data_IF_934492459515
#
_entry.id   IF_934492459515
#
_cell.length_a   1.000
_cell.length_b   1.000
_cell.length_c   1.000
_cell.angle_alpha   90.00
_cell.angle_beta   90.00
_cell.angle_gamma   90.00
#
_symmetry.space_group_name_H-M   'P 1'
#
loop_
_entity.id
_entity.type
_entity.pdbx_description
1 polymer ?
#
# COMPACT_ATOMS: atom_id res chain seq x y z
N UNK A 1 -28.23 28.15 -16.38
CA UNK A 1 -27.24 27.13 -17.41
C UNK A 1 -28.08 27.85 -18.96
N UNK A 2 -26.95 29.10 -19.12
CA UNK A 2 -26.69 29.14 -20.88
C UNK A 2 -25.50 30.13 -21.04
N UNK A 3 -24.39 29.73 -20.39
CA UNK A 3 -23.20 30.84 -20.47
C UNK A 3 -21.76 29.71 -20.17
N UNK A 4 -22.10 28.15 -20.52
CA UNK A 4 -20.79 27.34 -20.37
C UNK A 4 -20.15 26.90 -21.87
N UNK A 5 -20.32 27.51 -23.11
CA UNK A 5 -20.10 26.60 -24.27
C UNK A 5 -19.75 27.79 -25.33
N UNK A 6 -19.03 28.84 -25.13
CA UNK A 6 -18.15 29.29 -25.56
C UNK A 6 -16.46 29.72 -26.39
N UNK A 7 -15.56 29.08 -24.44
CA UNK A 7 -14.47 29.11 -24.54
C UNK A 7 -13.87 27.89 -24.51
N UNK A 8 -15.00 26.48 -25.30
CA UNK A 8 -14.14 25.54 -24.70
C UNK A 8 -14.38 25.34 -27.13
N UNK A 9 -14.02 25.80 -27.38
CA UNK A 9 -14.09 26.03 -29.32
C UNK A 9 -13.03 26.66 -29.70
N UNK A 10 -12.93 27.51 -28.78
CA UNK A 10 -11.77 28.22 -29.46
C UNK A 10 -10.14 27.74 -29.25
N UNK A 11 -9.96 27.19 -28.15
CA UNK A 11 -8.81 26.18 -28.03
C UNK A 11 -8.21 25.21 -28.80
N UNK A 12 -9.45 24.43 -29.14
CA UNK A 12 -9.34 22.95 -30.00
C UNK A 12 -8.95 23.44 -31.73
N UNK A 13 -9.51 24.66 -32.50
CA UNK A 13 -8.86 25.21 -33.82
C UNK A 13 -7.28 25.63 -33.37
N UNK A 14 -6.52 25.41 -32.54
CA UNK A 14 -5.34 25.97 -32.93
C UNK A 14 -4.65 24.45 -32.30
N UNK A 15 -4.73 23.60 -32.21
CA UNK A 15 -4.05 22.27 -31.96
C UNK A 15 -4.06 21.38 -32.78
N UNK A 16 -4.52 21.99 -33.69
CA UNK A 16 -3.96 20.83 -35.25
C UNK A 16 -3.36 21.21 -36.65
N UNK A 17 -3.01 22.35 -36.08
CA UNK A 17 -1.41 22.61 -37.40
C UNK A 17 -0.45 22.85 -36.81
N UNK A 18 0.39 22.44 -35.37
CA UNK A 18 1.47 22.22 -35.36
C UNK A 18 1.95 20.59 -34.76
N UNK A 19 1.46 19.88 -36.03
CA UNK A 19 2.20 18.49 -36.02
C UNK A 19 2.84 17.89 -36.99
N UNK A 20 4.24 18.22 -37.26
CA UNK A 20 4.73 17.85 -38.47
C UNK A 20 5.90 18.90 -38.88
N UNK A 21 7.44 19.68 -38.18
CA UNK A 21 8.00 20.04 -38.97
C UNK A 21 9.36 20.53 -37.77
N UNK A 22 10.36 20.12 -38.08
CA UNK A 22 11.93 20.24 -37.36
C UNK A 22 11.61 21.84 -38.13
N UNK A 23 10.91 23.04 -37.40
CA UNK A 23 11.63 24.21 -37.71
C UNK A 23 13.02 24.62 -37.86
N UNK A 24 13.13 25.46 -38.52
CA UNK A 24 14.30 25.90 -38.54
C UNK A 24 14.95 26.35 -37.06
N UNK A 25 15.83 26.30 -36.51
CA UNK A 25 17.16 27.09 -35.56
C UNK A 25 16.43 28.49 -35.12
N UNK A 26 16.07 28.46 -33.99
CA UNK A 26 15.73 29.60 -33.62
C UNK A 26 16.81 30.62 -33.89
N UNK A 27 16.41 31.75 -35.03
CA UNK A 27 17.08 32.61 -35.33
C UNK A 27 16.45 33.48 -34.30
N UNK A 28 17.39 34.37 -33.04
CA UNK A 28 17.13 35.56 -32.46
C UNK A 28 16.75 36.59 -33.56
N UNK A 29 15.87 37.27 -33.50
CA UNK A 29 15.48 38.86 -34.06
C UNK A 29 16.84 39.59 -34.24
N UNK A 30 17.08 39.67 -35.41
CA UNK A 30 18.17 40.63 -35.32
C UNK A 30 17.90 41.76 -34.75
N UNK A 31 18.71 42.13 -33.74
CA UNK A 31 18.45 43.51 -33.68
C UNK A 31 18.91 43.73 -32.01
N UNK A 32 18.81 42.04 -30.73
CA UNK A 32 19.48 42.61 -29.82
C UNK A 32 20.63 42.52 -29.21
N UNK A 33 20.85 43.25 -28.69
CA UNK A 33 22.22 43.83 -28.12
C UNK A 33 22.75 42.39 -27.62
N UNK A 34 24.13 41.75 -27.55
CA UNK A 34 24.61 41.03 -27.38
C UNK A 34 24.58 40.60 -25.58
N UNK A 35 24.01 41.54 -25.10
CA UNK A 35 23.76 41.48 -23.45
C UNK A 35 22.64 41.25 -23.28
N UNK A 36 21.79 41.11 -24.01
CA UNK A 36 19.76 40.57 -24.01
C UNK A 36 20.09 39.31 -24.69
N UNK A 37 21.33 38.62 -25.63
CA UNK A 37 20.83 37.42 -26.05
C UNK A 37 20.66 36.59 -25.20
N UNK A 38 21.41 36.10 -24.25
CA UNK A 38 21.21 35.02 -23.00
C UNK A 38 20.10 35.19 -22.48
N UNK A 39 19.40 36.17 -22.13
CA UNK A 39 17.98 36.83 -21.37
C UNK A 39 16.97 36.27 -22.26
N UNK A 40 17.35 36.77 -23.72
CA UNK A 40 15.76 35.95 -24.91
C UNK A 40 15.36 34.68 -25.21
N UNK A 41 17.06 34.21 -24.84
CA UNK A 41 17.02 32.33 -25.11
C UNK A 41 16.79 31.93 -24.01
N UNK A 42 17.31 31.99 -22.49
CA UNK A 42 16.53 31.84 -21.43
C UNK A 42 14.89 31.76 -21.37
N UNK A 43 14.33 33.05 -21.33
CA UNK A 43 13.03 32.99 -21.85
C UNK A 43 11.85 32.66 -22.90
N UNK A 44 12.57 32.00 -23.71
CA UNK A 44 12.36 31.18 -24.69
C UNK A 44 12.32 29.91 -24.01
N UNK A 45 13.28 29.02 -23.47
CA UNK A 45 13.91 27.56 -23.10
C UNK A 45 12.47 27.87 -21.79
N UNK A 46 12.46 28.68 -20.68
CA UNK A 46 11.43 28.66 -19.99
C UNK A 46 10.16 28.59 -20.68
N UNK A 47 9.69 29.38 -21.12
CA UNK A 47 8.20 28.73 -22.44
C UNK A 47 8.17 27.78 -23.12
N UNK A 48 8.94 26.96 -23.71
CA UNK A 48 9.29 26.10 -24.37
C UNK A 48 8.92 24.56 -22.85
N UNK A 49 9.67 24.64 -21.63
CA UNK A 49 9.60 23.95 -20.81
C UNK A 49 7.93 24.18 -19.92
N UNK A 50 7.87 25.36 -19.59
CA UNK A 50 6.08 25.65 -18.85
C UNK A 50 4.92 25.85 -19.70
N UNK A 51 5.31 26.39 -21.19
CA UNK A 51 3.92 26.32 -21.90
C UNK A 51 3.86 25.28 -22.80
N UNK A 52 5.10 24.36 -23.38
CA UNK A 52 4.62 23.71 -24.56
C UNK A 52 5.11 22.32 -24.18
N UNK A 53 5.72 22.29 -22.97
CA UNK A 53 5.87 20.87 -22.36
C UNK A 53 6.95 19.83 -22.85
N UNK A 54 7.76 20.94 -23.57
CA UNK A 54 8.94 20.05 -24.67
C UNK A 54 10.44 20.82 -24.54
N UNK A 55 10.89 19.53 -22.96
CA UNK A 55 12.02 19.46 -22.48
C UNK A 55 13.44 19.39 -23.22
N UNK A 56 13.02 18.74 -24.38
CA UNK A 56 14.51 18.84 -25.28
C UNK A 56 14.68 20.51 -25.99
N UNK A 57 13.51 20.69 -26.46
CA UNK A 57 13.52 22.47 -27.17
C UNK A 57 14.06 23.04 -25.84
N UNK A 58 13.25 23.45 -24.41
CA UNK A 58 13.97 23.78 -23.74
C UNK A 58 15.16 23.96 -23.10
N UNK A 59 16.11 22.37 -23.43
CA UNK A 59 17.71 22.41 -22.55
C UNK A 59 18.49 23.02 -23.67
N UNK A 60 17.41 22.71 -25.78
CA UNK A 60 18.58 23.37 -26.38
C UNK A 60 18.63 25.43 -26.14
N UNK A 61 17.85 25.95 -26.21
CA UNK A 61 17.20 26.73 -26.11
C UNK A 61 18.33 27.60 -24.49
N UNK A 62 18.47 26.91 -23.68
CA UNK A 62 19.16 27.09 -22.44
C UNK A 62 20.44 26.95 -22.50
N UNK A 63 20.99 25.69 -23.13
CA UNK A 63 22.26 25.68 -23.57
C UNK A 63 22.86 26.73 -24.70
N UNK A 64 22.38 27.42 -25.49
CA UNK A 64 22.59 28.73 -26.46
C UNK A 64 22.57 29.98 -25.55
N UNK A 65 21.89 29.88 -24.59
CA UNK A 65 21.28 30.99 -23.36
C UNK A 65 23.06 31.25 -22.94
N UNK A 66 23.32 29.90 -22.38
CA UNK A 66 24.93 29.39 -21.66
C UNK A 66 26.11 29.74 -22.88
N UNK A 67 25.64 29.40 -23.75
CA UNK A 67 26.67 29.98 -25.03
C UNK A 67 26.75 31.76 -25.05
N UNK A 68 25.60 31.99 -24.97
CA UNK A 68 25.88 33.14 -25.52
C UNK A 68 26.37 34.00 -23.98
N UNK A 69 26.04 33.62 -22.99
CA UNK A 69 26.57 34.13 -21.79
C UNK A 69 26.67 33.22 -20.69
N UNK A 70 27.98 32.61 -20.72
CA UNK A 70 28.50 31.37 -19.72
C UNK A 70 28.88 32.45 -18.02
N UNK A 71 28.14 33.37 -18.21
CA UNK A 71 28.07 34.21 -16.61
C UNK A 71 26.77 33.90 -16.11
N UNK A 72 25.77 34.09 -16.76
CA UNK A 72 24.09 34.27 -16.81
C UNK A 72 23.84 32.76 -16.01
N UNK A 73 23.91 33.17 -14.56
CA UNK A 73 23.26 31.82 -13.71
C UNK A 73 22.00 31.13 -13.76
N UNK A 74 21.12 32.19 -14.25
CA UNK A 74 19.43 31.67 -14.20
C UNK A 74 19.46 30.52 -15.17
N UNK A 75 20.14 30.25 -16.38
CA UNK A 75 20.39 29.46 -17.46
C UNK A 75 20.56 27.92 -16.73
N UNK A 76 22.03 28.29 -16.25
CA UNK A 76 22.66 26.93 -15.32
C UNK A 76 21.49 26.77 -14.35
N UNK A 77 21.08 27.32 -13.30
CA UNK A 77 19.74 26.92 -12.68
C UNK A 77 18.86 26.09 -13.33
N UNK A 78 17.87 26.52 -14.07
CA UNK A 78 16.97 26.06 -14.95
C UNK A 78 17.22 24.82 -15.47
N UNK A 79 18.41 24.99 -16.07
CA UNK A 79 19.00 23.98 -16.82
C UNK A 79 19.28 22.50 -15.95
N UNK A 80 19.54 23.05 -14.69
CA UNK A 80 19.61 21.99 -13.32
C UNK A 80 18.14 21.40 -12.98
N UNK A 81 17.06 22.16 -13.05
CA UNK A 81 16.44 21.69 -12.46
C UNK A 81 15.64 20.86 -13.67
N UNK A 82 15.36 21.23 -14.76
CA UNK A 82 14.87 20.39 -15.92
C UNK A 82 15.68 18.95 -15.85
N UNK A 83 16.96 18.86 -15.55
CA UNK A 83 17.74 17.80 -15.44
C UNK A 83 17.98 16.95 -14.19
N UNK A 84 17.27 17.51 -12.90
CA UNK A 84 17.14 16.99 -12.03
C UNK A 84 16.52 15.41 -11.60
N UNK A 85 15.73 15.11 -12.65
CA UNK A 85 15.39 13.44 -12.09
C UNK A 85 15.99 12.56 -13.47
N UNK A 86 15.87 12.93 -14.36
CA UNK A 86 16.85 12.02 -15.64
C UNK A 86 18.36 12.01 -15.59
N UNK A 87 19.26 12.77 -15.21
CA UNK A 87 20.71 13.31 -15.28
C UNK A 87 21.34 14.02 -13.64
N UNK A 88 21.02 13.23 -12.70
CA UNK A 88 21.21 13.78 -11.31
C UNK A 88 22.89 14.55 -11.33
N UNK A 89 23.30 13.58 -11.87
CA UNK A 89 25.07 14.40 -11.48
C UNK A 89 25.67 15.53 -12.24
N UNK A 90 24.88 15.58 -13.53
CA UNK A 90 24.72 16.52 -13.94
C UNK A 90 24.35 17.96 -13.92
N UNK A 91 23.02 17.59 -13.24
CA UNK A 91 21.86 18.99 -12.81
C UNK A 91 22.90 19.56 -11.30
N UNK A 92 23.61 18.63 -10.66
CA UNK A 92 24.65 18.71 -9.30
C UNK A 92 25.60 19.67 -9.98
N UNK A 93 26.50 19.45 -10.95
CA UNK A 93 27.02 20.42 -11.68
C UNK A 93 27.00 21.74 -11.96
N UNK A 94 25.50 21.64 -12.75
CA UNK A 94 24.91 22.90 -13.40
C UNK A 94 24.51 23.71 -12.47
N UNK A 95 23.79 23.23 -11.26
CA UNK A 95 23.73 23.42 -9.86
C UNK A 95 24.83 24.27 -9.10
N UNK A 96 25.76 23.56 -8.89
CA UNK A 96 27.14 24.29 -8.46
C UNK A 96 27.51 25.41 -9.48
N UNK A 97 28.00 25.16 -10.76
CA UNK A 97 28.01 26.41 -11.78
C UNK A 97 26.75 27.76 -10.91
N UNK A 98 25.80 27.57 -11.62
CA UNK A 98 24.66 28.71 -10.81
C UNK A 98 25.23 29.61 -9.64
N UNK A 99 25.11 28.77 -8.21
CA UNK A 99 25.65 28.95 -7.07
C UNK A 99 27.12 29.73 -6.99
N UNK A 100 27.92 29.28 -7.87
CA UNK A 100 29.11 29.91 -7.88
C UNK A 100 29.33 30.89 -9.01
N UNK A 101 28.35 31.23 -9.57
CA UNK A 101 28.24 32.76 -10.12
C UNK A 101 27.25 33.95 -9.45
N UNK A 102 26.66 33.27 -8.78
CA UNK A 102 25.69 33.94 -7.32
C UNK A 102 25.51 33.49 -6.00
N UNK A 103 26.66 33.70 -5.21
CA UNK A 103 26.68 32.83 -3.82
C UNK A 103 25.89 33.51 -2.91
N UNK A 104 25.11 34.40 -3.28
CA UNK A 104 24.42 35.27 -2.57
C UNK A 104 22.73 34.93 -2.73
N UNK A 105 22.56 34.31 -3.90
CA UNK A 105 21.29 33.36 -4.11
C UNK A 105 20.64 32.43 -3.42
N UNK A 106 20.22 32.42 -2.43
CA UNK A 106 19.75 31.31 -1.24
C UNK A 106 19.05 30.22 -2.13
N UNK A 107 18.14 30.79 -3.51
CA UNK A 107 18.08 29.56 -4.00
C UNK A 107 18.74 29.01 -4.46
N UNK A 108 19.27 29.46 -5.64
CA UNK A 108 20.80 28.32 -5.87
C UNK A 108 21.58 27.64 -4.87
N UNK A 109 21.59 28.30 -3.75
CA UNK A 109 22.24 27.42 -2.71
C UNK A 109 21.40 26.37 -2.17
N UNK A 110 20.14 26.26 -2.12
CA UNK A 110 19.00 25.43 -1.42
C UNK A 110 19.05 24.45 -2.64
N UNK A 111 18.59 24.64 -4.08
CA UNK A 111 18.40 23.70 -4.99
C UNK A 111 20.14 23.19 -5.19
N UNK A 112 21.63 23.37 -5.15
CA UNK A 112 22.27 22.71 -5.11
C UNK A 112 22.14 21.42 -3.82
N UNK A 113 21.54 21.49 -2.43
CA UNK A 113 21.49 20.77 -1.35
C UNK A 113 20.47 19.62 -2.28
N UNK A 114 19.45 20.61 -2.89
CA UNK A 114 18.21 19.25 -3.15
C UNK A 114 18.87 18.07 -4.34
N UNK A 115 19.61 18.81 -5.59
CA UNK A 115 20.23 18.37 -6.38
C UNK A 115 21.30 17.23 -5.68
N UNK A 116 22.07 17.64 -4.33
CA UNK A 116 23.38 16.64 -4.09
C UNK A 116 22.81 15.96 -3.83
N UNK A 117 21.13 15.84 -2.29
CA UNK A 117 20.04 14.60 -2.03
C UNK A 117 19.92 13.52 -3.29
N UNK A 118 19.55 14.21 -4.16
CA UNK A 118 18.57 13.82 -5.27
C UNK A 118 19.73 12.63 -5.65
N UNK A 119 20.97 13.24 -6.07
CA UNK A 119 22.46 12.32 -6.91
C UNK A 119 22.77 11.40 -5.63
N UNK A 120 22.09 11.36 -4.50
CA UNK A 120 22.70 10.57 -3.83
C UNK A 120 24.12 10.75 -2.59
N UNK A 121 24.64 12.13 -3.33
CA UNK A 121 25.81 12.48 -2.83
C UNK A 121 25.97 13.83 -1.04
N UNK A 122 25.46 12.80 -0.39
CA UNK A 122 25.25 13.07 1.28
C UNK A 122 25.73 13.74 2.26
N UNK A 123 27.38 13.47 1.65
CA UNK A 123 28.34 14.09 2.63
C UNK A 123 28.51 15.45 1.76
N UNK A 124 28.32 16.02 0.75
CA UNK A 124 28.40 17.09 0.27
C UNK A 124 27.18 18.26 0.31
N UNK A 125 26.34 17.00 -0.10
CA UNK A 125 24.71 17.70 1.11
C UNK A 125 24.61 18.46 2.11
N UNK A 126 25.58 17.29 3.02
CA UNK A 126 25.79 18.01 4.57
C UNK A 126 26.38 18.94 4.68
N UNK A 127 27.70 19.30 3.78
CA UNK A 127 28.00 20.72 3.91
C UNK A 127 27.62 21.69 3.41
N UNK A 128 27.00 21.43 2.13
CA UNK A 128 25.79 22.77 1.80
C UNK A 128 24.71 23.21 2.64
N UNK A 129 24.02 22.05 3.37
CA UNK A 129 23.16 22.55 4.68
C UNK A 129 23.36 23.33 5.86
N UNK A 130 24.85 23.10 5.92
CA UNK A 130 25.09 23.40 7.33
C UNK A 130 25.79 24.57 7.22
N UNK A 131 25.83 25.46 5.61
CA UNK A 131 26.22 26.75 4.83
C UNK A 131 24.63 27.40 5.20
N UNK A 132 23.79 26.74 4.66
CA UNK A 132 22.60 27.37 4.29
C UNK A 132 22.19 27.56 6.30
N UNK A 133 21.85 26.61 6.99
CA UNK A 133 21.55 26.77 8.64
C UNK A 133 22.31 27.79 9.12
N UNK A 134 23.86 28.38 8.58
CA UNK A 134 24.13 29.55 9.11
C UNK A 134 24.06 30.86 8.54
N UNK A 135 23.27 30.38 7.56
CA UNK A 135 22.86 31.76 6.35
C UNK A 135 21.52 31.91 6.71
N UNK A 136 20.73 31.41 6.82
CA UNK A 136 19.15 31.30 7.10
C UNK A 136 19.35 30.60 8.44
N UNK A 137 19.42 30.99 9.71
CA UNK A 137 18.99 30.24 10.81
C UNK A 137 17.18 30.41 11.39
N UNK A 138 16.93 30.92 10.73
CA UNK A 138 15.37 31.01 11.05
C UNK A 138 14.75 30.25 10.27
N UNK A 139 14.98 29.49 9.61
CA UNK A 139 14.29 28.32 8.57
C UNK A 139 15.03 27.14 9.31
N UNK A 140 13.32 26.50 9.72
CA UNK A 140 13.56 25.30 10.51
C UNK A 140 13.59 24.34 9.50
N UNK A 141 13.17 24.11 8.36
CA UNK A 141 13.58 23.16 7.12
C UNK A 141 14.89 22.81 7.04
N UNK A 142 15.86 24.12 7.40
CA UNK A 142 17.51 23.75 7.47
C UNK A 142 17.80 22.76 8.33
N UNK A 143 17.46 22.74 9.34
CA UNK A 143 17.65 21.96 10.38
C UNK A 143 17.12 20.71 10.33
N UNK A 144 15.68 20.57 9.85
CA UNK A 144 15.17 19.64 9.39
C UNK A 144 15.72 17.87 8.50
N UNK A 145 16.59 19.13 7.09
CA UNK A 145 17.37 18.61 6.30
C UNK A 145 18.15 18.07 6.66
N UNK A 146 19.30 19.22 7.52
CA UNK A 146 20.44 18.72 8.41
C UNK A 146 20.44 17.32 9.29
N UNK A 147 19.38 17.46 9.70
CA UNK A 147 19.27 16.18 10.63
C UNK A 147 19.01 14.90 9.97
N UNK A 148 18.56 14.95 9.05
CA UNK A 148 17.90 14.16 8.46
C UNK A 148 19.22 13.46 6.97
N UNK A 149 20.11 14.52 6.95
CA UNK A 149 21.47 13.68 6.35
C UNK A 149 22.16 13.32 7.10
N UNK A 150 22.40 14.08 8.47
CA UNK A 150 23.08 13.18 9.43
C UNK A 150 22.98 12.01 9.83
N UNK A 151 21.70 11.19 9.27
CA UNK A 151 21.35 10.03 9.67
C UNK A 151 21.59 9.16 8.49
N UNK A 152 21.30 9.90 7.48
CA UNK A 152 21.95 8.84 6.19
C UNK A 152 23.58 8.73 6.28
N UNK A 153 24.12 10.09 6.52
CA UNK A 153 25.78 9.51 6.80
C UNK A 153 25.78 8.73 8.18
N UNK A 154 25.08 8.42 8.89
CA UNK A 154 25.31 7.41 10.16
C UNK A 154 25.96 8.18 10.99
N UNK A 155 25.14 9.02 11.20
CA UNK A 155 25.80 10.21 12.13
C UNK A 155 24.48 10.70 13.32
N UNK A 156 23.83 9.64 13.98
CA UNK A 156 22.51 10.18 14.52
C UNK A 156 22.48 11.03 15.66
N UNK A 157 24.19 11.12 16.36
CA UNK A 157 24.03 12.06 18.09
C UNK A 157 23.96 13.39 17.09
N UNK A 158 24.74 13.39 15.92
CA UNK A 158 24.82 15.03 14.98
C UNK A 158 23.30 15.40 14.60
N UNK A 159 22.49 14.30 14.06
CA UNK A 159 21.18 14.29 14.00
C UNK A 159 20.85 15.02 15.25
N UNK A 160 20.56 14.78 16.42
CA UNK A 160 20.01 14.70 17.96
C UNK A 160 20.34 16.75 18.23
N UNK A 161 21.50 16.45 18.32
CA UNK A 161 22.44 17.80 18.18
C UNK A 161 21.56 18.75 17.48
N UNK A 162 21.15 18.61 16.40
CA UNK A 162 21.15 19.70 15.24
C UNK A 162 19.30 20.00 15.58
N UNK A 163 18.57 18.96 16.07
CA UNK A 163 17.13 19.36 16.74
C UNK A 163 16.77 19.78 17.44
N UNK A 164 17.91 19.68 18.96
CA UNK A 164 17.95 20.14 19.76
C UNK A 164 18.30 21.92 19.41
N UNK A 165 18.70 21.49 18.41
CA UNK A 165 19.29 23.52 18.60
C UNK A 165 18.62 24.02 17.62
N UNK A 166 17.05 23.45 16.62
CA UNK A 166 16.18 24.03 16.51
C UNK A 166 15.35 24.22 18.01
N UNK A 167 14.81 23.42 18.31
CA UNK A 167 14.05 23.09 19.65
C UNK A 167 14.40 24.39 20.38
N UNK A 168 15.95 24.55 20.89
CA UNK A 168 15.62 25.51 21.53
C UNK A 168 15.36 27.45 20.61
N UNK A 169 15.45 27.33 19.69
CA UNK A 169 15.37 28.22 19.03
C UNK A 169 13.51 28.51 18.21
N UNK A 170 13.27 27.36 18.13
CA UNK A 170 11.57 27.90 17.45
C UNK A 170 10.88 26.96 18.08
N UNK A 171 11.07 26.41 19.70
CA UNK A 171 10.14 25.76 20.42
C UNK A 171 10.36 24.43 20.02
N UNK A 172 9.02 23.48 20.47
CA UNK A 172 8.95 22.41 20.02
C UNK A 172 7.92 21.95 18.41
N UNK A 173 8.44 21.83 17.50
CA UNK A 173 7.72 21.47 16.17
C UNK A 173 7.56 20.07 15.84
N UNK A 174 6.38 20.45 16.28
CA UNK A 174 5.64 18.56 16.17
C UNK A 174 6.65 17.15 15.22
N UNK A 175 6.52 17.62 14.22
CA UNK A 175 7.69 16.84 13.27
C UNK A 175 9.03 16.78 13.19
N UNK A 176 10.18 17.68 13.94
CA UNK A 176 11.66 17.60 14.55
C UNK A 176 11.33 17.14 15.75
N UNK A 177 10.27 16.61 16.27
CA UNK A 177 9.99 16.50 17.95
C UNK A 177 9.74 14.70 17.81
N UNK A 178 9.05 14.52 16.74
CA UNK A 178 9.16 13.16 16.06
C UNK A 178 10.22 12.78 15.44
N UNK A 179 11.16 13.00 14.86
CA UNK A 179 12.34 12.80 14.16
C UNK A 179 13.31 12.82 15.31
N UNK A 180 12.99 13.64 15.93
CA UNK A 180 14.49 13.42 17.44
C UNK A 180 14.27 12.10 18.46
N UNK A 181 12.64 12.12 18.51
CA UNK A 181 12.17 10.83 19.56
C UNK A 181 12.93 9.59 18.71
N UNK A 182 12.56 9.26 17.41
CA UNK A 182 12.86 8.33 16.76
C UNK A 182 14.67 8.21 17.05
N UNK A 183 15.11 9.10 16.54
CA UNK A 183 16.78 8.90 16.91
C UNK A 183 17.27 8.57 18.40
N UNK A 184 16.40 9.05 19.01
CA UNK A 184 16.74 8.72 20.72
C UNK A 184 16.30 7.37 20.69
N UNK A 185 15.40 6.92 20.11
CA UNK A 185 15.01 5.18 20.37
C UNK A 185 15.83 4.29 19.82
N UNK A 186 16.18 4.80 18.39
CA UNK A 186 17.50 3.87 17.24
C UNK A 186 18.94 4.30 18.08
N UNK A 187 19.16 4.92 18.97
CA UNK A 187 20.32 5.18 19.48
C UNK A 187 20.47 4.72 20.65
N UNK A 188 19.10 3.70 21.70
CA UNK A 188 18.53 3.72 22.56
C UNK A 188 18.85 4.47 24.02
N UNK A 189 18.60 5.81 23.61
CA UNK A 189 18.29 6.64 24.72
C UNK A 189 17.11 7.04 25.49
N UNK A 190 16.58 5.88 25.34
CA UNK A 190 15.11 5.69 25.74
C UNK A 190 14.56 6.66 26.78
N UNK A 191 15.24 7.26 28.05
CA UNK A 191 14.95 8.38 29.08
C UNK A 191 14.62 9.30 28.58
N UNK A 192 15.19 9.85 27.02
CA UNK A 192 14.91 10.68 27.04
C UNK A 192 14.13 10.90 25.73
N UNK A 193 13.73 9.52 25.55
CA UNK A 193 12.73 9.43 24.37
C UNK A 193 11.16 9.72 25.43
N UNK A 194 11.19 9.14 26.64
CA UNK A 194 10.43 9.49 27.52
C UNK A 194 9.90 10.80 27.46
N UNK A 195 11.18 11.90 28.20
CA UNK A 195 11.11 13.24 28.40
C UNK A 195 10.30 13.87 27.28
N UNK A 196 10.94 13.63 25.77
CA UNK A 196 10.17 14.33 24.39
C UNK A 196 8.71 13.85 24.32
N UNK A 197 8.37 12.58 24.88
CA UNK A 197 7.07 12.04 24.51
C UNK A 197 6.01 12.58 26.15
N UNK A 198 6.84 13.02 26.81
CA UNK A 198 5.64 13.25 28.02
C UNK A 198 5.51 15.58 28.18
N UNK A 199 6.47 15.56 26.91
CA UNK A 199 6.79 16.85 27.27
C UNK A 199 5.62 17.39 25.79
N UNK A 200 4.75 16.23 25.16
CA UNK A 200 4.63 16.49 24.35
C UNK A 200 3.15 15.84 24.70
N UNK A 201 3.00 15.19 25.29
CA UNK A 201 1.46 15.12 26.16
C UNK A 201 1.26 15.95 26.95
N UNK A 202 2.14 17.19 27.76
CA UNK A 202 2.01 18.32 28.32
C UNK A 202 1.75 19.05 27.73
N UNK A 203 2.31 19.30 26.49
CA UNK A 203 1.70 20.26 25.33
C UNK A 203 0.58 20.35 24.64
N UNK A 204 -0.26 18.92 25.00
CA UNK A 204 -1.48 18.98 23.96
C UNK A 204 -1.84 17.76 24.90
N UNK A 205 -2.86 17.60 25.97
CA UNK A 205 -3.06 16.71 26.54
C UNK A 205 -4.33 15.95 26.56
N UNK A 206 -5.02 16.17 24.96
CA UNK A 206 -6.00 16.04 24.83
C UNK A 206 -5.82 15.67 23.31
N UNK A 207 -4.52 15.19 23.01
CA UNK A 207 -4.37 14.29 21.71
C UNK A 207 -3.64 12.90 22.07
N UNK A 208 -5.06 12.11 21.46
CA UNK A 208 -4.70 10.88 22.02
C UNK A 208 -3.43 9.74 21.96
N UNK A 209 -2.50 10.33 20.49
CA UNK A 209 -1.28 9.84 19.42
C UNK A 209 -0.27 9.97 20.73
N UNK A 210 -0.61 11.38 21.31
CA UNK A 210 0.93 11.66 22.10
C UNK A 210 0.99 10.30 23.67
N UNK A 211 -0.38 10.53 24.64
CA UNK A 211 -0.45 9.20 25.29
C UNK A 211 0.03 7.52 24.55
N UNK A 212 -0.58 7.32 23.13
CA UNK A 212 -0.13 6.33 22.76
C UNK A 212 1.80 5.87 22.85
N UNK A 213 2.14 7.06 22.46
CA UNK A 213 3.68 6.96 21.62
C UNK A 213 4.42 6.55 23.17
N UNK A 214 3.76 7.84 24.44
CA UNK A 214 4.26 7.19 25.79
C UNK A 214 4.18 6.29 26.07
N UNK A 215 3.19 5.36 26.21
CA UNK A 215 2.84 3.88 26.54
C UNK A 215 3.62 2.99 25.55
N UNK A 216 3.94 3.36 24.63
CA UNK A 216 4.44 2.21 23.42
C UNK A 216 6.32 2.38 24.10
N UNK A 217 6.87 3.70 24.13
CA UNK A 217 7.98 3.95 25.22
C UNK A 217 8.06 3.25 26.60
N UNK A 218 7.12 3.45 27.07
CA UNK A 218 6.85 2.73 28.70
C UNK A 218 7.07 1.25 28.49
N UNK A 219 6.41 0.90 27.68
CA UNK A 219 6.16 -0.42 27.08
C UNK A 219 7.53 -1.41 26.46
N UNK A 220 8.36 -0.37 26.03
CA UNK A 220 9.79 -0.89 25.26
C UNK A 220 10.98 -0.83 26.40
N UNK A 221 10.06 -0.36 27.65
CA UNK A 221 11.42 0.03 28.76
C UNK A 221 10.94 -0.79 29.79
N UNK A 222 9.56 -1.98 29.70
CA UNK A 222 8.93 -2.79 30.63
C UNK A 222 8.46 -2.11 31.93
N UNK A 223 7.87 -0.93 31.54
CA UNK A 223 7.05 0.10 32.72
C UNK A 223 5.39 -0.46 32.50
N UNK A 224 5.28 -1.77 32.68
CA UNK A 224 3.98 -1.55 32.25
C UNK A 224 2.43 -0.98 32.51
N UNK A 225 2.66 -0.85 34.17
CA UNK A 225 1.60 -0.10 34.95
C UNK A 225 1.44 1.50 34.38
N UNK A 226 3.19 2.04 33.99
CA UNK A 226 3.15 3.33 33.53
C UNK A 226 2.41 3.02 31.98
N UNK A 227 3.05 1.99 30.98
CA UNK A 227 2.32 2.14 29.65
C UNK A 227 0.60 1.96 29.66
N UNK A 228 0.24 1.03 30.09
CA UNK A 228 -1.34 1.01 30.32
C UNK A 228 -1.90 2.24 31.07
N UNK A 229 -1.41 3.00 31.67
CA UNK A 229 -2.41 4.05 32.40
C UNK A 229 -2.08 4.96 31.19
N UNK A 230 -1.02 5.47 30.74
CA UNK A 230 -1.18 6.15 29.42
C UNK A 230 -1.82 5.77 28.17
N UNK A 231 -1.99 4.30 27.80
CA UNK A 231 -3.15 3.59 26.92
C UNK A 231 -4.69 4.09 27.43
N UNK A 232 -5.03 3.82 28.87
CA UNK A 232 -6.18 4.19 29.45
C UNK A 232 -6.26 5.73 28.78
N UNK A 233 -5.68 6.53 28.87
CA UNK A 233 -6.02 8.02 28.77
C UNK A 233 -6.22 7.98 27.69
N UNK A 234 -5.35 7.52 26.57
CA UNK A 234 -5.30 7.45 24.79
C UNK A 234 -7.30 7.26 24.48
N UNK A 235 -7.17 5.71 25.47
CA UNK A 235 -8.65 5.47 25.42
C UNK A 235 -10.35 5.97 25.94
N UNK A 236 -9.52 6.85 26.76
CA UNK A 236 -10.80 7.87 27.44
C UNK A 236 -11.09 9.57 26.17
N UNK A 237 -9.80 9.47 25.81
CA UNK A 237 -9.74 10.25 24.69
C UNK A 237 -10.68 10.07 23.42
N UNK A 238 -10.17 8.98 22.64
CA UNK A 238 -10.69 8.36 21.92
C UNK A 238 -10.56 7.01 21.64
N UNK A 239 -11.95 5.92 22.17
CA UNK A 239 -11.93 4.67 22.58
C UNK A 239 -11.95 4.30 21.07
N UNK A 240 -12.46 4.77 19.98
CA UNK A 240 -12.32 4.14 18.58
C UNK A 240 -11.21 4.39 17.83
N UNK A 241 -10.53 5.82 18.04
CA UNK A 241 -9.12 5.41 17.18
C UNK A 241 -8.26 4.15 16.85
N UNK A 242 -8.20 3.88 15.50
CA UNK A 242 -8.18 2.72 15.33
C UNK A 242 -6.07 2.98 15.77
N UNK A 243 -5.26 4.18 15.28
CA UNK A 243 -3.89 3.84 15.58
C UNK A 243 -3.75 3.17 16.89
N UNK A 244 -4.51 3.78 18.29
CA UNK A 244 -4.65 3.32 19.83
C UNK A 244 -4.69 1.82 19.57
N UNK A 245 -5.86 1.00 19.11
CA UNK A 245 -6.19 0.16 19.34
C UNK A 245 -5.38 -1.00 18.61
N UNK A 246 -4.47 -0.16 17.70
CA UNK A 246 -3.25 -1.18 17.19
C UNK A 246 -2.07 -1.43 18.06
N UNK A 247 -1.65 0.07 18.80
CA UNK A 247 -0.77 -0.19 19.58
C UNK A 247 -0.92 -1.02 20.81
N UNK A 248 -2.07 -0.94 21.33
CA UNK A 248 -2.78 -1.81 22.20
C UNK A 248 -2.81 -3.51 21.79
N UNK A 249 -3.09 -3.49 20.90
CA UNK A 249 -3.52 -5.28 20.64
C UNK A 249 -1.50 -5.17 19.94
N UNK A 250 -0.87 -4.60 19.55
CA UNK A 250 0.38 -4.94 19.67
C UNK A 250 1.56 -5.41 21.30
N UNK A 251 1.16 -4.23 21.86
CA UNK A 251 1.28 -4.59 23.48
C UNK A 251 0.99 -5.38 24.27
N UNK A 252 -0.76 -5.97 24.14
CA UNK A 252 -0.61 -7.18 24.25
C UNK A 252 -0.03 -8.55 23.28
N UNK A 253 -0.05 -7.98 22.11
CA UNK A 253 0.71 -9.35 21.86
C UNK A 253 2.23 -9.65 22.10
N UNK A 254 2.97 -8.66 22.53
CA UNK A 254 4.13 -8.49 23.16
C UNK A 254 4.39 -9.55 24.43
N UNK A 255 3.53 -9.39 25.23
CA UNK A 255 2.85 -9.67 26.25
C UNK A 255 2.52 -11.29 26.03
N UNK A 256 2.17 -11.84 24.85
CA UNK A 256 1.80 -13.09 24.60
C UNK A 256 0.15 -13.24 25.71
N UNK A 257 -0.64 -11.75 25.69
CA UNK A 257 -1.80 -11.67 26.07
C UNK A 257 -2.79 -11.96 25.13
N UNK A 258 -2.95 -12.69 24.22
CA UNK A 258 -3.83 -13.61 23.77
C UNK A 258 -5.33 -12.99 23.44
N UNK A 259 -5.89 -12.89 24.48
CA UNK A 259 -7.67 -12.66 25.07
C UNK A 259 -8.11 -11.35 24.83
N UNK A 260 -6.52 -10.33 25.32
CA UNK A 260 -6.55 -8.69 25.39
C UNK A 260 -6.90 -8.67 24.01
N UNK A 261 -5.43 -9.46 22.93
CA UNK A 261 -5.30 -9.32 21.82
C UNK A 261 -6.62 -9.58 20.99
N UNK A 262 -7.46 -10.25 21.07
CA UNK A 262 -8.58 -10.82 20.55
C UNK A 262 -9.42 -9.59 20.63
N UNK A 263 -9.82 -9.30 22.15
CA UNK A 263 -10.96 -8.23 22.38
C UNK A 263 -10.49 -6.93 21.47
N UNK A 264 -9.26 -6.59 21.50
CA UNK A 264 -8.81 -5.11 21.13
C UNK A 264 -9.16 -5.12 19.25
N UNK A 265 -8.97 -6.81 19.28
CA UNK A 265 -9.55 -6.72 17.47
C UNK A 265 -10.59 -6.80 17.18
N UNK A 266 -11.51 -7.51 18.10
CA UNK A 266 -13.36 -7.67 17.96
C UNK A 266 -13.61 -5.53 17.96
N UNK A 267 -12.86 -5.14 18.66
CA UNK A 267 -13.17 -3.18 18.43
C UNK A 267 -12.49 -2.89 17.47
N UNK A 268 -11.56 -3.10 16.88
CA UNK A 268 -10.71 -2.26 15.63
C UNK A 268 -11.61 -3.58 14.43
N UNK A 269 -12.26 -4.85 14.15
CA UNK A 269 -13.42 -4.66 13.07
C UNK A 269 -14.74 -4.00 13.44
N UNK A 270 -15.31 -3.47 14.64
CA UNK A 270 -16.40 -3.11 14.70
C UNK A 270 -16.35 -1.59 14.08
N UNK A 271 -14.88 -0.74 13.90
CA UNK A 271 -14.94 0.43 13.48
C UNK A 271 -14.61 0.36 12.27
N UNK A 272 -15.52 1.55 11.91
CA UNK A 272 -15.65 2.11 10.18
C UNK A 272 -14.48 2.78 9.48
N UNK A 273 -13.51 2.70 10.65
CA UNK A 273 -12.51 3.86 10.14
C UNK A 273 -11.38 2.39 9.65
N UNK A 274 -11.32 1.31 9.86
CA UNK A 274 -10.50 0.00 9.28
C UNK A 274 -11.06 -0.45 8.00
N UNK A 275 -10.36 -0.01 6.85
CA UNK A 275 -10.15 -0.52 6.17
C UNK A 275 -10.34 -2.04 5.91
N UNK A 276 -11.91 -2.82 5.08
CA UNK A 276 -12.10 -4.05 5.10
C UNK A 276 -11.16 -4.80 4.61
N UNK A 277 -10.25 -4.51 4.13
CA UNK A 277 -8.43 -5.55 3.44
C UNK A 277 -8.23 -5.48 4.26
N UNK A 278 -7.75 -4.57 5.24
CA UNK A 278 -6.98 -4.66 6.94
C UNK A 278 -7.40 -5.67 7.76
N UNK A 279 -9.12 -5.50 8.30
CA UNK A 279 -9.91 -6.94 8.52
C UNK A 279 -9.42 -7.70 8.25
N UNK A 280 -9.58 -8.39 6.88
CA UNK A 280 -8.98 -9.91 6.23
C UNK A 280 -7.38 -9.97 6.70
N UNK A 281 -7.03 -8.92 6.61
CA UNK A 281 -5.53 -9.23 6.77
C UNK A 281 -5.07 -9.73 7.92
N UNK A 282 -5.87 -8.99 8.84
CA UNK A 282 -5.83 -9.18 10.58
C UNK A 282 -6.56 -10.50 10.49
N UNK A 283 -7.16 -11.16 10.42
CA UNK A 283 -7.83 -12.17 10.23
C UNK A 283 -6.95 -13.50 9.86
N UNK A 284 -6.51 -13.17 8.75
CA UNK A 284 -5.87 -14.33 7.79
C UNK A 284 -4.34 -14.90 8.85
N UNK A 285 -3.59 -13.13 9.37
CA UNK A 285 -2.56 -13.36 10.06
C UNK A 285 -2.90 -13.79 11.81
N UNK A 286 -4.16 -13.77 12.37
CA UNK A 286 -4.51 -15.14 13.41
C UNK A 286 -4.78 -16.20 13.15
N UNK A 287 -5.54 -16.84 11.95
CA UNK A 287 -5.25 -17.67 11.96
C UNK A 287 -4.43 -18.76 11.27
N UNK A 288 -3.77 -18.00 10.94
CA UNK A 288 -2.18 -18.99 10.14
C UNK A 288 -1.56 -19.86 11.47
N UNK A 289 -1.89 -19.82 12.35
CA UNK A 289 -1.46 -20.84 13.32
C UNK A 289 -2.55 -21.60 14.13
N UNK A 290 -2.25 -23.04 13.11
CA UNK A 290 -3.25 -23.69 13.68
C UNK A 290 -3.23 -24.20 15.29
N UNK A 291 -2.37 -24.00 16.24
CA UNK A 291 -2.52 -23.92 18.04
C UNK A 291 -3.09 -22.90 18.31
N UNK A 292 -2.92 -21.64 17.28
CA UNK A 292 -3.70 -20.51 17.87
C UNK A 292 -5.24 -20.51 17.89
N UNK A 293 -5.25 -21.06 16.35
CA UNK A 293 -6.46 -21.58 16.06
C UNK A 293 -7.38 -22.19 16.82
N UNK A 294 -6.82 -23.52 17.17
CA UNK A 294 -7.37 -24.43 18.11
C UNK A 294 -7.64 -23.59 19.51
N UNK A 295 -6.94 -23.07 19.84
CA UNK A 295 -7.37 -22.85 21.41
C UNK A 295 -8.25 -21.26 21.60
N UNK A 296 -7.90 -20.65 20.86
CA UNK A 296 -8.71 -19.21 20.32
C UNK A 296 -10.61 -19.28 19.25
N UNK A 297 -10.55 -20.37 19.21
CA UNK A 297 -11.91 -20.37 18.35
C UNK A 297 -12.89 -19.69 18.04
N UNK A 298 -13.28 -19.96 19.86
CA UNK A 298 -14.71 -18.52 19.57
C UNK A 298 -14.45 -17.80 19.62
N UNK A 299 -13.39 -17.17 20.10
CA UNK A 299 -12.80 -15.47 19.71
C UNK A 299 -12.54 -15.17 18.42
N UNK A 300 -12.25 -15.93 17.19
CA UNK A 300 -12.02 -16.03 16.24
C UNK A 300 -13.19 -16.32 15.70
N UNK A 301 -14.14 -17.15 16.08
CA UNK A 301 -15.59 -17.18 15.64
C UNK A 301 -16.48 -16.03 15.78
N UNK A 302 -16.20 -15.33 16.64
CA UNK A 302 -16.40 -13.86 16.96
C UNK A 302 -16.56 -12.96 15.54
N UNK A 303 -14.98 -12.67 15.61
CA UNK A 303 -14.47 -12.15 14.80
C UNK A 303 -14.95 -12.13 13.02
N UNK A 304 -14.99 -13.43 13.15
CA UNK A 304 -15.22 -13.92 11.42
C UNK A 304 -16.87 -13.84 11.26
N UNK A 305 -17.83 -13.97 12.28
CA UNK A 305 -19.30 -13.80 12.10
C UNK A 305 -19.30 -11.96 12.25
N UNK A 306 -18.61 -11.28 12.93
CA UNK A 306 -18.39 -10.00 12.85
C UNK A 306 -18.06 -9.30 11.33
N UNK A 307 -17.50 -9.87 10.22
CA UNK A 307 -17.09 -9.55 9.01
C UNK A 307 -18.33 -9.85 8.55
N UNK A 308 -18.84 -11.36 8.57
CA UNK A 308 -19.70 -11.69 7.72
C UNK A 308 -21.55 -10.89 7.63
N UNK A 309 -21.55 -10.49 8.99
CA UNK A 309 -22.82 -9.34 9.60
C UNK A 309 -22.70 -8.21 8.57
N UNK A 310 -21.14 -7.44 9.36
CA UNK A 310 -20.78 -6.54 9.04
C UNK A 310 -20.69 -5.94 6.88
N UNK A 311 -20.00 -7.21 6.59
CA UNK A 311 -20.09 -7.21 5.00
C UNK A 311 -20.87 -8.20 3.81
N UNK A 312 -22.18 -8.59 4.29
CA UNK A 312 -22.65 -9.72 3.79
C UNK A 312 -22.54 -10.31 2.45
N UNK A 313 -22.18 -9.14 1.67
CA UNK A 313 -22.25 -9.25 0.02
C UNK A 313 -20.53 -9.41 -0.60
N UNK A 314 -19.70 -9.19 0.55
CA UNK A 314 -18.43 -9.44 -0.08
C UNK A 314 -18.27 -10.95 0.03
N UNK A 315 -17.53 -10.99 -1.58
CA UNK A 315 -17.22 -12.59 -1.75
C UNK A 315 -16.14 -12.72 -1.30
N UNK A 316 -14.92 -12.06 -0.74
CA UNK A 316 -14.19 -12.39 0.35
C UNK A 316 -14.44 -12.56 1.66
N UNK A 317 -15.10 -11.87 2.29
CA UNK A 317 -15.99 -12.00 3.55
C UNK A 317 -16.72 -13.23 3.78
N UNK A 318 -17.71 -13.56 2.66
CA UNK A 318 -18.32 -15.20 2.85
C UNK A 318 -17.33 -16.40 2.22
N UNK A 319 -16.46 -16.26 1.69
CA UNK A 319 -15.39 -17.06 1.69
C UNK A 319 -14.19 -17.57 2.65
N UNK A 320 -14.25 -16.11 3.80
CA UNK A 320 -13.07 -16.23 4.85
C UNK A 320 -13.98 -17.33 5.67
N UNK A 321 -15.21 -16.64 5.97
CA UNK A 321 -16.51 -17.25 6.84
C UNK A 321 -16.56 -18.59 6.73
N UNK A 322 -16.94 -19.33 5.52
CA UNK A 322 -17.33 -20.59 4.84
C UNK A 322 -15.85 -21.43 5.20
N UNK A 323 -14.72 -20.80 4.95
CA UNK A 323 -13.82 -21.78 5.30
C UNK A 323 -13.74 -21.87 6.93
N UNK A 324 -13.71 -20.96 7.63
CA UNK A 324 -13.75 -20.70 9.08
C UNK A 324 -14.59 -21.92 9.85
N UNK A 325 -16.03 -21.94 9.04
CA UNK A 325 -16.94 -22.83 9.56
C UNK A 325 -16.61 -24.40 9.04
N UNK A 326 -16.27 -24.27 8.05
CA UNK A 326 -15.65 -25.52 7.78
C UNK A 326 -14.84 -26.41 8.29
N UNK A 327 -13.36 -25.17 8.86
CA UNK A 327 -12.41 -25.93 9.57
C UNK A 327 -12.63 -26.07 10.94
N UNK A 328 -13.63 -25.53 11.88
CA UNK A 328 -14.36 -25.65 12.76
C UNK A 328 -15.22 -27.10 12.51
N UNK A 329 -15.61 -27.83 11.54
CA UNK A 329 -16.32 -28.52 11.64
C UNK A 329 -18.08 -28.38 11.21
N UNK A 330 -18.12 -26.83 11.27
CA UNK A 330 -20.07 -26.42 11.23
C UNK A 330 -20.16 -26.50 9.66
N UNK A 331 -20.22 -27.50 9.22
CA UNK A 331 -20.43 -27.73 8.14
C UNK A 331 -22.02 -27.67 7.27
N UNK A 332 -23.06 -27.59 8.25
CA UNK A 332 -24.62 -27.38 7.68
C UNK A 332 -24.07 -25.41 7.68
N UNK A 333 -23.86 -24.89 8.68
CA UNK A 333 -23.47 -23.54 8.61
C UNK A 333 -23.21 -22.99 6.97
N UNK A 334 -21.82 -23.53 6.74
CA UNK A 334 -21.04 -23.10 5.97
C UNK A 334 -21.69 -23.21 4.27
N UNK A 335 -22.42 -25.09 4.03
CA UNK A 335 -23.75 -24.92 3.62
C UNK A 335 -24.40 -23.79 3.52
N UNK A 336 -25.26 -23.40 4.43
CA UNK A 336 -26.43 -22.44 4.23
C UNK A 336 -25.70 -21.04 3.52
N UNK A 337 -24.25 -21.24 4.21
CA UNK A 337 -24.01 -19.35 3.98
C UNK A 337 -23.55 -19.40 2.38
N UNK A 338 -22.90 -20.91 1.98
CA UNK A 338 -22.93 -20.47 0.27
C UNK A 338 -24.13 -20.73 -0.35
N UNK A 339 -25.20 -21.55 0.13
CA UNK A 339 -26.75 -21.75 -0.50
C UNK A 339 -26.92 -20.80 -0.74
N UNK A 340 -27.49 -19.75 0.12
CA UNK A 340 -27.56 -18.35 0.72
C UNK A 340 -27.14 -17.42 -0.90
N UNK A 341 -25.55 -17.83 -1.06
CA UNK A 341 -24.98 -16.62 -2.21
C UNK A 341 -24.74 -17.38 -3.68
N UNK A 342 -25.52 -18.72 -4.10
CA UNK A 342 -25.67 -19.33 -4.92
C UNK A 342 -26.05 -18.47 -6.50
N UNK A 343 -27.12 -17.52 -5.56
CA UNK A 343 -27.85 -16.73 -7.05
C UNK A 343 -27.43 -15.76 -7.38
N UNK A 344 -26.01 -15.03 -6.39
CA UNK A 344 -25.50 -14.17 -6.77
C UNK A 344 -24.88 -13.85 -8.45
N UNK A 345 -24.79 -12.47 -8.55
CA UNK A 345 -24.24 -12.27 -10.30
C UNK A 345 -22.97 -11.91 -10.49
N UNK A 346 -21.85 -11.96 -11.34
CA UNK A 346 -22.01 -13.10 -11.79
C UNK A 346 -21.95 -14.35 -11.01
N UNK A 347 -22.69 -16.16 -11.43
CA UNK A 347 -21.98 -17.05 -10.55
C UNK A 347 -20.62 -17.16 -9.99
N UNK A 348 -20.50 -18.27 -8.79
CA UNK A 348 -19.10 -17.75 -8.30
C UNK A 348 -18.88 -19.58 -8.50
N UNK A 349 -18.24 -19.99 -9.24
CA UNK A 349 -17.92 -21.38 -9.37
C UNK A 349 -17.55 -22.11 -7.83
N UNK A 350 -17.03 -21.56 -7.09
CA UNK A 350 -15.84 -22.14 -5.82
C UNK A 350 -17.26 -22.10 -5.05
N UNK A 351 -18.44 -21.36 -4.84
CA UNK A 351 -19.55 -21.91 -3.66
C UNK A 351 -20.28 -22.69 -4.76
N UNK A 352 -20.30 -23.36 -5.72
CA UNK A 352 -21.31 -24.91 -6.31
C UNK A 352 -20.34 -25.63 -5.86
N UNK A 353 -19.10 -25.67 -5.82
CA UNK A 353 -17.93 -26.82 -5.61
C UNK A 353 -18.07 -26.94 -4.00
N UNK A 354 -17.90 -26.09 -3.93
CA UNK A 354 -18.49 -25.81 -1.98
C UNK A 354 -19.34 -27.15 -1.42
N UNK A 355 -20.48 -26.23 -1.96
CA UNK A 355 -21.87 -26.82 -1.50
C UNK A 355 -21.78 -28.34 -2.59
N UNK A 356 -21.26 -29.07 -3.36
CA UNK A 356 -21.24 -29.77 -3.90
C UNK A 356 -20.53 -30.39 -3.02
N UNK A 357 -19.32 -30.57 -2.55
CA UNK A 357 -18.31 -31.75 -1.28
C UNK A 357 -19.10 -31.17 -0.27
N UNK A 358 -19.45 -30.53 0.57
CA UNK A 358 -20.31 -31.03 1.50
C UNK A 358 -21.94 -31.20 1.75
N UNK A 359 -22.45 -31.22 1.05
CA UNK A 359 -23.60 -32.36 0.62
C UNK A 359 -22.97 -33.64 0.61
N UNK A 360 -21.73 -33.90 -0.33
CA UNK A 360 -21.60 -35.13 -0.41
C UNK A 360 -21.07 -36.10 0.62
N UNK A 361 -19.93 -35.09 1.32
CA UNK A 361 -19.59 -35.59 2.83
C UNK A 361 -20.89 -35.34 3.70
N UNK A 362 -21.79 -35.11 3.47
CA UNK A 362 -22.68 -34.89 5.01
C UNK A 362 -23.54 -36.25 4.11
N UNK A 363 -23.69 -36.91 3.41
CA UNK A 363 -24.52 -37.58 2.58
C UNK A 363 -25.66 -37.98 2.12
N UNK A 364 -25.58 -36.30 1.20
CA UNK A 364 -27.04 -36.23 0.73
C UNK A 364 -26.94 -36.41 -0.91
N UNK A 365 -27.32 -37.26 -1.28
CA UNK A 365 -26.79 -37.44 -2.73
C UNK A 365 -27.75 -37.16 -3.72
N UNK A 366 -29.19 -36.64 -3.35
CA UNK A 366 -30.25 -36.16 -4.21
C UNK A 366 -29.49 -34.99 -4.38
N UNK A 367 -29.41 -34.04 -2.96
CA UNK A 367 -29.01 -32.62 -2.98
C UNK A 367 -27.60 -31.94 -3.93
N UNK A 368 -27.04 -33.31 -3.34
CA UNK A 368 -25.33 -32.89 -4.26
C UNK A 368 -25.82 -33.24 -5.79
N UNK A 369 -26.66 -34.43 -6.64
CA UNK A 369 -26.93 -33.88 -7.72
C UNK A 369 -27.88 -32.69 -7.71
N UNK A 370 -28.42 -32.30 -7.28
CA UNK A 370 -29.34 -30.87 -7.90
C UNK A 370 -28.45 -29.72 -7.82
N UNK A 371 -26.95 -29.50 -7.50
CA UNK A 371 -26.40 -28.50 -7.68
C UNK A 371 -25.45 -29.06 -8.38
N UNK A 372 -24.92 -30.05 -8.68
CA UNK A 372 -23.88 -30.34 -9.96
C UNK A 372 -24.38 -30.26 -11.00
N UNK A 373 -25.96 -30.89 -11.47
CA UNK A 373 -26.86 -30.19 -12.72
C UNK A 373 -26.75 -29.00 -13.06
N UNK A 374 -27.41 -28.02 -11.62
CA UNK A 374 -27.27 -26.56 -11.99
C UNK A 374 -25.80 -25.72 -12.45
N UNK A 375 -24.32 -26.37 -11.86
CA UNK A 375 -23.38 -25.82 -11.63
C UNK A 375 -22.68 -26.44 -13.30
N UNK A 376 -23.33 -27.63 -13.91
CA UNK A 376 -23.18 -27.89 -15.62
C UNK A 376 -23.89 -27.03 -16.37
N UNK A 377 -24.51 -26.69 -16.28
CA UNK A 377 -25.59 -25.23 -16.54
C UNK A 377 -24.70 -24.39 -17.00
N UNK A 378 -24.70 -23.85 -15.52
CA UNK A 378 -23.55 -22.81 -15.39
C UNK A 378 -21.94 -22.35 -15.74
N UNK A 379 -21.66 -23.29 -15.88
CA UNK A 379 -20.13 -24.04 -16.54
C UNK A 379 -19.54 -25.09 -16.91
N UNK A 380 -20.52 -25.50 -17.78
CA UNK A 380 -20.16 -26.37 -18.94
C UNK A 380 -19.04 -27.21 -19.21
N UNK A 381 -18.00 -26.16 -18.87
CA UNK A 381 -16.26 -26.82 -19.53
C UNK A 381 -15.47 -27.47 -18.23
N UNK A 382 -16.32 -27.34 -17.21
CA UNK A 382 -15.55 -27.39 -15.46
C UNK A 382 -16.11 -29.38 -15.50
N UNK A 383 -14.40 -29.59 -15.26
CA UNK A 383 -14.42 -31.36 -15.38
C UNK A 383 -14.70 -31.94 -13.81
N UNK A 384 -14.27 -31.42 -13.12
CA UNK A 384 -14.35 -31.16 -11.58
C UNK A 384 -16.12 -31.74 -11.70
N UNK A 385 -17.06 -30.68 -12.35
CA UNK A 385 -18.23 -31.05 -11.69
C UNK A 385 -18.99 -32.44 -12.89
N UNK A 386 -18.39 -32.73 -13.61
CA UNK A 386 -18.84 -33.94 -14.24
C UNK A 386 -17.86 -35.43 -13.39
N UNK A 387 -16.81 -34.98 -12.97
CA UNK A 387 -16.40 -35.87 -11.83
C UNK A 387 -17.11 -36.32 -10.80
N UNK A 388 -17.91 -35.05 -9.99
CA UNK A 388 -18.70 -35.02 -8.77
C UNK A 388 -19.93 -35.81 -9.32
N UNK A 389 -20.60 -35.66 -10.49
CA UNK A 389 -21.57 -36.64 -10.96
C UNK A 389 -21.73 -37.94 -11.25
N UNK A 390 -20.32 -38.18 -11.52
CA UNK A 390 -20.00 -39.35 -11.34
C UNK A 390 -19.78 -40.26 -10.24
N UNK A 391 -19.09 -39.33 -9.33
CA UNK A 391 -18.78 -40.28 -7.95
C UNK A 391 -20.56 -40.08 -7.38
N UNK A 392 -21.15 -39.39 -7.48
CA UNK A 392 -22.78 -38.94 -6.56
C UNK A 392 -23.38 -40.44 -7.27
N UNK A 393 -23.44 -40.63 -8.60
CA UNK A 393 -24.41 -41.76 -9.32
C UNK A 393 -23.81 -42.92 -8.93
N UNK A 394 -22.06 -43.02 -8.76
CA UNK A 394 -21.72 -44.31 -8.30
C UNK A 394 -21.99 -44.69 -6.38
N UNK A 395 -21.78 -43.52 -5.79
CA UNK A 395 -22.49 -43.88 -4.84
C UNK A 395 -24.16 -44.63 -4.47
N UNK A 396 -24.63 -43.25 -5.23
CA UNK A 396 -26.03 -44.08 -5.49
C UNK A 396 -26.38 -45.13 -6.34
N UNK A 397 -25.26 -45.99 -6.75
CA UNK A 397 -25.16 -47.44 -7.08
C UNK A 397 -25.53 -47.24 -9.01
N UNK A 398 -26.05 -46.58 -9.62
CA UNK A 398 -26.42 -45.80 -10.96
C UNK A 398 -25.08 -46.01 -11.26
N UNK A 399 -24.43 -47.51 -11.43
CA UNK A 399 -23.06 -47.71 -12.18
C UNK A 399 -23.33 -47.30 -13.23
N UNK A 400 -24.32 -47.43 -14.57
CA UNK A 400 -23.97 -46.99 -16.32
C UNK A 400 -23.97 -45.68 -16.11
N UNK A 401 -24.98 -44.98 -15.39
CA UNK A 401 -25.03 -43.07 -15.64
C UNK A 401 -23.49 -42.68 -14.82
N UNK A 402 -22.99 -43.53 -14.09
CA UNK A 402 -21.74 -42.91 -13.36
C UNK A 402 -20.82 -43.02 -14.69
N UNK A 403 -20.73 -44.29 -15.11
CA UNK A 403 -19.91 -44.29 -16.30
C UNK A 403 -19.88 -43.69 -17.50
N UNK A 404 -20.94 -42.98 -17.89
CA UNK A 404 -21.03 -42.19 -18.67
C UNK A 404 -20.87 -40.79 -17.97
N UNK A 405 -21.21 -40.37 -17.51
CA UNK A 405 -20.35 -39.50 -16.59
C UNK A 405 -18.98 -38.98 -16.55
N UNK A 406 -18.44 -39.93 -16.18
CA UNK A 406 -16.80 -40.04 -16.53
C UNK A 406 -16.23 -40.10 -17.80
N UNK A 407 -17.24 -40.46 -19.00
CA UNK A 407 -16.66 -40.80 -20.04
C UNK A 407 -16.43 -38.96 -20.86
N UNK A 408 -17.81 -38.92 -20.44
CA UNK A 408 -17.56 -37.04 -20.57
C UNK A 408 -16.89 -36.50 -20.07
N UNK A 409 -16.77 -36.36 -18.60
CA UNK A 409 -15.35 -35.74 -18.32
C UNK A 409 -13.94 -35.92 -18.80
N UNK A 410 -13.83 -36.87 -19.65
CA UNK A 410 -12.80 -37.12 -19.98
C UNK A 410 -12.27 -36.46 -21.41
N UNK A 411 -13.62 -35.52 -22.07
CA UNK A 411 -13.62 -34.68 -23.26
C UNK A 411 -12.49 -33.31 -22.98
N UNK A 412 -12.50 -33.00 -21.70
CA UNK A 412 -11.77 -31.54 -20.84
C UNK A 412 -10.80 -31.98 -20.23
N UNK A 413 -10.43 -33.00 -20.17
CA UNK A 413 -9.26 -33.44 -19.64
C UNK A 413 -8.16 -32.90 -20.18
N UNK A 414 -7.16 -32.54 -20.04
CA UNK A 414 -6.19 -31.79 -20.42
C UNK A 414 -4.61 -32.56 -20.36
N UNK A 415 -4.55 -33.23 -19.61
CA UNK A 415 -3.53 -33.69 -19.07
C UNK A 415 -3.77 -35.48 -19.16
N UNK A 416 -2.46 -36.12 -19.81
CA UNK A 416 -2.51 -38.19 -19.62
C UNK A 416 -2.40 -38.54 -18.09
N UNK A 417 -1.99 -37.72 -17.43
CA UNK A 417 -2.47 -38.06 -16.14
C UNK A 417 -3.86 -37.77 -15.35
N UNK A 418 -4.43 -37.02 -15.73
CA UNK A 418 -5.99 -36.57 -15.48
C UNK A 418 -7.01 -37.80 -16.38
N UNK A 419 -6.38 -37.80 -17.89
CA UNK A 419 -7.38 -39.10 -18.59
C UNK A 419 -7.31 -40.79 -17.67
N UNK A 420 -5.86 -40.74 -17.12
CA UNK A 420 -5.49 -42.22 -16.63
C UNK A 420 -6.56 -42.20 -14.96
N UNK A 421 -6.18 -41.55 -14.83
CA UNK A 421 -7.02 -41.09 -13.16
C UNK A 421 -8.67 -41.16 -13.92
N UNK A 422 -9.52 -40.83 -14.59
CA UNK A 422 -10.70 -40.80 -15.12
C UNK A 422 -10.84 -42.63 -15.68
N UNK A 423 -9.84 -43.14 -15.94
CA UNK A 423 -10.07 -44.35 -16.78
C UNK A 423 -9.94 -45.17 -15.20
N UNK A 424 -9.68 -45.15 -14.30
CA UNK A 424 -9.05 -45.67 -12.82
C UNK A 424 -10.56 -46.15 -12.60
N UNK A 425 -10.92 -44.74 -12.60
CA UNK A 425 -12.69 -44.39 -11.80
C UNK A 425 -13.64 -45.33 -12.87
N UNK A 426 -13.33 -44.82 -13.96
CA UNK A 426 -14.24 -46.04 -14.81
C UNK A 426 -13.94 -47.24 -14.40
N UNK A 427 -13.27 -48.24 -14.15
CA UNK A 427 -12.59 -49.57 -13.91
C UNK A 427 -13.07 -49.80 -12.96
N UNK A 428 -13.22 -49.08 -11.51
CA UNK A 428 -13.50 -49.48 -10.54
C UNK A 428 -15.09 -49.29 -10.52
N UNK A 429 -15.82 -48.27 -11.29
CA UNK A 429 -17.01 -48.43 -11.28
C UNK A 429 -17.61 -49.53 -11.83
N UNK A 430 -16.95 -50.36 -13.28
CA UNK A 430 -17.33 -51.46 -13.24
C UNK A 430 -17.09 -52.67 -12.87
N UNK A 431 -16.13 -52.16 -11.56
CA UNK A 431 -15.92 -53.76 -11.01
C UNK A 431 -17.04 -53.74 -9.78
N UNK A 432 -17.65 -52.46 -9.25
CA UNK A 432 -18.63 -52.44 -8.51
C UNK A 432 -19.60 -52.59 -8.84
N UNK A 433 -20.37 -52.74 -9.95
CA UNK A 433 -21.40 -53.17 -10.85
C UNK A 433 -21.15 -54.78 -10.85
N UNK A 434 -20.18 -55.00 -11.74
CA UNK A 434 -19.62 -56.28 -11.54
C UNK A 434 -20.23 -56.99 -10.42
N UNK A 435 -19.62 -56.46 -9.21
CA UNK A 435 -20.30 -57.03 -7.51
C UNK A 435 -21.44 -57.07 -7.02
N UNK A 436 -21.89 -56.13 -7.85
CA UNK A 436 -23.24 -56.04 -7.16
C UNK A 436 -24.25 -56.81 -8.30
N UNK A 437 -23.76 -57.72 -8.96
CA UNK A 437 -24.43 -58.63 -9.36
C UNK A 437 -25.26 -58.21 -10.71
N UNK A 438 -24.96 -56.80 -11.14
CA UNK A 438 -25.67 -56.62 -12.35
C UNK A 438 -24.52 -55.92 -14.10
N UNK A 439 -25.04 -57.23 -14.59
CA UNK A 439 -24.10 -57.53 -15.67
C UNK A 439 -24.31 -56.60 -16.82
#
# INVERSE_FOLDING_TARGET
>A
MKRLTATTALCVLFCTAFAAGKGPAATVPGGYPDSLRSVWLYTEGIKQNTIFHDTVRAREYLTEAIRADSTYAPAYYEMATNGMYSTPDEAVELARRAYRLDTTNKWYHQFLGQALIFAQRYPEALGVYKRLRTADPQNPDNYRLLAALYEQVQQPYSAIATLDSAELRFGRIPMLSAMKRQLLISTRQLDKAVDEAKAMVEAAPYEAQHHVVLADLYAILNKDSLAMAEYDRAMQIDSTDVATLMSLADYYNGRRDYRSVLNVTQRLFDSDQMPLDAKIKRFEQLTSDMRFYREYYIQLNALASTLAVRYPQDRRVVELYAKHLIASGELEQALALYKLHLDDQPPVESYYRSVIDIESYLQHPDSAALYINRALELFPGEIDFQLSKGHVLNYTKEYDKAIKAYQQSLRYARTDSLRGAIWGLIGDTWHQKAAAGES
#
